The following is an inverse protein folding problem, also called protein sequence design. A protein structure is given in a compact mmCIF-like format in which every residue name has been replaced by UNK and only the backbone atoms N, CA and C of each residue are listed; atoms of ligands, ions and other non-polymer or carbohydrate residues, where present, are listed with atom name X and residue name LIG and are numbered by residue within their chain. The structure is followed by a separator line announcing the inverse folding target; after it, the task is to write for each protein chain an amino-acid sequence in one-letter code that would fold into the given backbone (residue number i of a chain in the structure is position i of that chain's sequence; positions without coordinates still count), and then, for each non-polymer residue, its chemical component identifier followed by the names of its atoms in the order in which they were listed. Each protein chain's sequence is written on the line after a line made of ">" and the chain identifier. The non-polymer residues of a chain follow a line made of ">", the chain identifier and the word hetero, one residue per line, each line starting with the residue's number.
data_IF_959132269063
#
_entry.id   IF_959132269063
#
_cell.length_a   1.000
_cell.length_b   1.000
_cell.length_c   1.000
_cell.angle_alpha   90.00
_cell.angle_beta   90.00
_cell.angle_gamma   90.00
#
_symmetry.space_group_name_H-M   'P 1'
#
loop_
_entity.id
_entity.type
_entity.pdbx_description
1 polymer ?
#
# COMPACT_ATOMS: atom_id res chain seq x y z
N UNK A 1 3.59 14.53 16.78
CA UNK A 1 2.69 13.89 17.55
C UNK A 1 3.28 12.64 18.39
N UNK A 2 4.79 11.98 18.04
CA UNK A 2 5.39 11.29 18.44
C UNK A 2 6.53 11.50 19.26
N UNK A 3 6.26 12.74 19.45
CA UNK A 3 7.45 13.70 20.14
C UNK A 3 8.98 13.47 19.50
N UNK A 4 8.62 13.03 18.24
CA UNK A 4 9.99 12.78 17.49
C UNK A 4 10.13 14.62 16.56
N UNK A 5 11.47 14.58 16.19
CA UNK A 5 11.83 15.38 14.96
C UNK A 5 11.54 15.03 13.90
N UNK A 6 11.22 15.91 13.10
CA UNK A 6 10.65 15.89 11.67
C UNK A 6 11.69 16.57 10.51
N UNK A 7 12.64 15.37 10.07
CA UNK A 7 13.77 15.89 9.85
C UNK A 7 13.37 16.74 8.45
N UNK A 8 14.21 17.84 7.98
CA UNK A 8 14.13 18.88 6.81
C UNK A 8 15.49 17.95 5.68
N UNK A 9 14.71 16.84 5.34
CA UNK A 9 15.18 16.42 4.10
C UNK A 9 15.87 17.50 2.69
N UNK A 10 15.28 18.69 2.88
CA UNK A 10 16.29 19.47 1.54
C UNK A 10 17.47 19.94 2.32
N UNK A 11 17.84 20.21 3.69
CA UNK A 11 18.69 20.12 4.27
C UNK A 11 19.89 19.08 4.03
N UNK A 12 21.33 19.48 3.90
CA UNK A 12 22.12 18.27 2.91
C UNK A 12 22.25 17.77 5.01
N UNK A 13 22.67 18.62 5.95
CA UNK A 13 23.46 18.13 6.87
C UNK A 13 22.04 16.81 7.39
N UNK A 14 20.92 17.45 7.70
CA UNK A 14 19.58 16.27 7.92
C UNK A 14 19.29 14.93 6.99
N UNK A 15 19.53 15.52 6.13
CA UNK A 15 19.50 14.33 5.27
C UNK A 15 20.60 13.39 5.83
N UNK A 16 21.84 13.87 5.57
CA UNK A 16 22.88 12.91 5.93
C UNK A 16 22.86 12.02 7.04
N UNK A 17 22.56 13.18 8.10
CA UNK A 17 22.32 12.60 9.78
C UNK A 17 21.24 11.33 9.35
N UNK A 18 20.17 11.66 9.15
CA UNK A 18 19.01 10.85 9.09
C UNK A 18 19.18 9.16 8.04
N UNK A 19 20.10 9.24 6.64
CA UNK A 19 21.20 8.41 6.00
C UNK A 19 21.95 7.26 6.80
N UNK A 20 22.77 8.05 6.91
CA UNK A 20 23.75 7.40 8.07
C UNK A 20 23.16 6.35 9.03
N UNK A 21 22.25 7.33 10.07
CA UNK A 21 21.50 6.22 10.67
C UNK A 21 20.87 4.67 10.24
N UNK A 22 20.05 5.02 9.33
CA UNK A 22 19.44 3.87 8.52
C UNK A 22 20.35 3.14 8.08
N UNK A 23 21.16 3.34 7.37
CA UNK A 23 22.79 2.56 6.98
C UNK A 23 23.22 1.71 7.53
N UNK A 24 22.79 1.77 8.77
CA UNK A 24 23.56 0.34 9.64
C UNK A 24 22.93 -0.42 9.55
N UNK A 25 20.89 -0.16 9.53
CA UNK A 25 20.25 -0.91 9.44
C UNK A 25 20.08 -1.70 8.32
N UNK A 26 20.38 -1.17 7.05
CA UNK A 26 20.57 -1.58 6.01
C UNK A 26 21.78 -2.60 5.65
N UNK A 27 22.79 -2.20 6.46
CA UNK A 27 24.14 -3.17 6.89
C UNK A 27 23.89 -4.60 7.26
N UNK A 28 22.68 -4.18 8.65
CA UNK A 28 22.22 -5.38 9.22
C UNK A 28 21.10 -6.71 8.37
N UNK A 29 20.76 -6.02 7.38
CA UNK A 29 20.42 -6.82 6.37
C UNK A 29 18.92 -6.42 6.03
N UNK A 30 18.38 -5.46 5.99
CA UNK A 30 16.79 -4.47 5.93
C UNK A 30 17.08 -4.45 4.56
N UNK A 31 16.00 -4.87 3.98
CA UNK A 31 16.07 -4.59 2.67
C UNK A 31 14.80 -3.68 1.90
N UNK A 32 14.15 -3.33 2.87
CA UNK A 32 12.78 -1.77 2.60
C UNK A 32 12.61 -1.52 3.81
N UNK A 33 11.49 -0.54 4.01
CA UNK A 33 11.17 -0.04 4.96
C UNK A 33 9.72 0.20 4.38
N UNK A 34 8.70 0.56 6.12
CA UNK A 34 7.10 1.21 5.26
C UNK A 34 7.94 2.77 5.96
N UNK A 35 7.53 3.57 5.22
CA UNK A 35 7.68 5.12 5.24
C UNK A 35 6.46 5.83 5.72
N UNK A 36 6.31 5.53 7.17
CA UNK A 36 5.19 5.95 8.20
C UNK A 36 5.06 7.35 8.21
N UNK A 37 3.85 8.00 8.78
CA UNK A 37 2.90 9.07 9.39
C UNK A 37 4.32 10.60 8.60
N UNK A 38 4.20 10.39 7.51
CA UNK A 38 4.39 11.07 6.33
C UNK A 38 3.79 11.81 5.86
N UNK A 39 2.01 11.28 6.00
CA UNK A 39 0.76 12.01 5.42
C UNK A 39 0.53 13.27 6.03
N UNK A 40 -0.27 13.88 5.31
CA UNK A 40 -0.94 15.28 5.60
C UNK A 40 -2.09 15.03 6.55
N UNK A 41 -1.83 15.21 7.86
CA UNK A 41 -2.78 15.46 9.11
C UNK A 41 -4.05 16.27 9.03
N UNK A 42 -5.36 16.00 9.23
CA UNK A 42 -6.03 16.59 9.13
C UNK A 42 -5.69 17.69 10.60
N UNK A 43 -5.72 18.90 10.33
CA UNK A 43 -5.57 19.55 11.69
C UNK A 43 -7.13 19.86 12.01
N UNK A 44 -7.53 18.77 12.86
CA UNK A 44 -8.95 19.02 13.45
C UNK A 44 -8.08 19.42 14.75
N UNK A 45 -8.74 20.00 16.07
CA UNK A 45 -8.53 20.94 16.90
C UNK A 45 -8.49 19.75 18.42
N UNK A 46 -8.88 18.79 17.96
CA UNK A 46 -9.43 17.80 18.87
C UNK A 46 -8.24 16.16 18.49
N UNK A 47 -7.19 16.77 17.47
CA UNK A 47 -6.54 15.60 17.17
C UNK A 47 -5.15 15.97 17.05
N UNK A 48 -4.21 15.51 17.32
CA UNK A 48 -2.58 15.49 17.04
C UNK A 48 -2.27 15.30 15.57
N UNK A 49 -1.90 16.57 15.00
CA UNK A 49 -0.86 16.13 13.72
C UNK A 49 -0.20 15.12 13.58
N UNK A 50 -0.66 14.11 12.55
CA UNK A 50 0.47 13.01 12.23
C UNK A 50 1.72 13.27 11.86
N UNK A 51 2.35 14.01 11.36
CA UNK A 51 3.43 14.60 10.83
C UNK A 51 3.78 16.04 11.39
N UNK A 52 3.26 17.21 10.92
CA UNK A 52 3.82 18.45 11.32
C UNK A 52 2.37 18.88 10.48
N UNK A 53 2.72 20.63 11.58
CA UNK A 53 1.24 21.87 10.95
C UNK A 53 1.64 22.12 9.83
N UNK A 54 0.39 22.58 8.82
CA UNK A 54 1.24 23.54 7.79
C UNK A 54 1.67 24.50 8.09
N UNK A 55 1.03 25.00 9.45
CA UNK A 55 2.70 26.44 9.62
C UNK A 55 3.49 26.09 10.37
N UNK A 56 4.52 24.91 10.11
CA UNK A 56 5.14 24.72 10.34
C UNK A 56 6.41 25.65 9.80
N UNK A 57 7.65 25.81 10.72
CA UNK A 57 8.65 26.31 9.08
C UNK A 57 9.67 25.33 9.77
N UNK A 58 10.32 25.24 8.09
CA UNK A 58 11.26 24.66 8.13
C UNK A 58 12.65 25.17 7.79
N UNK A 59 13.95 24.54 8.21
CA UNK A 59 15.65 25.20 8.01
C UNK A 59 15.49 26.03 6.41
N UNK A 60 15.05 24.84 5.52
CA UNK A 60 15.12 24.73 3.99
C UNK A 60 14.33 26.28 3.70
N UNK A 61 13.29 26.89 4.30
CA UNK A 61 12.55 28.22 4.43
C UNK A 61 11.08 27.48 3.68
N UNK A 62 11.06 26.61 3.76
CA UNK A 62 9.26 25.98 3.39
C UNK A 62 8.75 25.73 4.43
N UNK A 63 7.29 26.66 3.93
CA UNK A 63 6.34 25.82 5.01
C UNK A 63 5.73 24.73 5.23
N UNK A 64 5.10 24.51 6.04
CA UNK A 64 4.58 22.66 6.02
C UNK A 64 3.58 22.49 5.52
N UNK A 65 3.05 23.24 4.65
CA UNK A 65 1.64 23.36 3.38
C UNK A 65 2.43 23.07 2.39
N UNK A 66 3.59 23.64 1.71
CA UNK A 66 3.81 23.16 0.77
C UNK A 66 5.52 22.12 1.02
N UNK A 67 5.14 22.11 1.99
CA UNK A 67 6.20 20.67 2.66
C UNK A 67 5.61 19.34 3.04
N UNK A 68 4.23 19.29 2.85
CA UNK A 68 3.58 18.04 2.91
C UNK A 68 3.04 17.65 1.34
N UNK A 69 3.44 18.59 0.65
CA UNK A 69 3.17 17.71 -0.93
C UNK A 69 4.60 17.36 -1.66
N UNK A 70 6.15 17.63 -0.92
CA UNK A 70 6.79 16.88 -1.15
C UNK A 70 7.84 16.37 -0.34
N UNK A 71 7.22 16.39 0.70
CA UNK A 71 7.82 15.42 2.65
C UNK A 71 7.94 13.99 1.85
N UNK A 72 6.92 13.21 1.45
CA UNK A 72 6.47 11.77 1.33
C UNK A 72 7.66 11.51 0.21
N UNK A 73 7.90 12.15 -0.83
CA UNK A 73 8.78 11.92 -1.83
C UNK A 73 10.54 12.44 -1.74
N UNK A 74 10.57 13.29 -0.84
CA UNK A 74 12.36 13.36 -0.03
C UNK A 74 12.38 12.21 0.95
N UNK A 75 11.35 12.17 1.71
CA UNK A 75 11.51 10.72 2.39
C UNK A 75 11.99 9.24 1.55
N UNK A 76 11.15 8.86 0.76
CA UNK A 76 11.86 7.58 -0.27
C UNK A 76 12.93 8.43 -0.64
N UNK A 77 13.10 9.51 -1.20
CA UNK A 77 14.27 9.57 -1.71
C UNK A 77 15.46 9.34 -0.95
N UNK A 78 15.49 9.89 0.25
CA UNK A 78 16.65 9.32 1.27
C UNK A 78 17.07 7.91 1.45
N UNK A 79 15.94 7.21 1.63
CA UNK A 79 15.70 5.86 1.80
C UNK A 79 16.79 4.96 0.56
N UNK A 80 15.95 5.58 -0.45
CA UNK A 80 16.76 5.36 -2.12
C UNK A 80 18.14 4.82 -2.17
N UNK A 81 18.61 6.32 -1.57
CA UNK A 81 19.64 6.81 -1.78
C UNK A 81 21.09 5.84 -0.86
N UNK A 82 20.48 5.30 0.04
CA UNK A 82 21.32 4.16 0.41
C UNK A 82 21.50 2.74 -0.28
N UNK A 83 20.35 2.69 -0.62
CA UNK A 83 20.59 1.00 -1.24
C UNK A 83 20.59 1.25 -2.62
N UNK A 84 20.78 2.86 -3.52
CA UNK A 84 21.47 2.66 -4.62
C UNK A 84 23.11 2.90 -4.97
N UNK A 85 23.92 3.44 -4.05
CA UNK A 85 24.92 3.48 -2.98
C UNK A 85 25.34 2.29 -2.93
N UNK A 86 24.97 1.27 -2.11
CA UNK A 86 25.33 -0.23 -2.20
C UNK A 86 24.79 -1.09 -3.45
N UNK A 87 24.41 -0.81 -4.53
CA UNK A 87 24.00 -1.18 -5.29
C UNK A 87 23.15 -2.35 -5.40
N UNK A 88 21.93 -2.27 -4.39
CA UNK A 88 21.20 -3.05 -4.23
C UNK A 88 19.64 -2.80 -4.43
N UNK A 89 18.59 -3.86 -4.98
CA UNK A 89 17.46 -3.76 -4.83
C UNK A 89 16.78 -2.92 -3.15
N UNK A 90 15.94 -2.47 -3.50
CA UNK A 90 14.77 -2.28 -2.20
C UNK A 90 13.37 -1.73 -2.91
N UNK A 91 12.18 -2.07 -1.81
CA UNK A 91 11.39 -1.58 -1.95
C UNK A 91 10.92 -0.72 -0.76
N UNK A 92 10.02 0.08 -1.08
CA UNK A 92 9.32 1.26 -0.19
C UNK A 92 7.98 0.93 -0.25
N UNK A 93 7.08 1.34 0.85
CA UNK A 93 5.89 1.64 1.71
C UNK A 93 5.94 2.74 1.42
N UNK A 94 4.89 3.93 1.68
CA UNK A 94 4.90 5.37 1.81
C UNK A 94 3.33 5.42 2.27
N UNK A 95 3.38 6.67 2.97
CA UNK A 95 1.60 7.11 3.26
C UNK A 95 1.17 8.13 2.27
N UNK A 96 2.23 9.42 2.24
CA UNK A 96 1.06 10.65 1.35
C UNK A 96 2.64 10.67 0.40
N UNK A 97 1.90 11.36 -0.81
CA UNK A 97 2.95 12.30 -1.94
C UNK A 97 2.07 12.30 -3.21
N UNK A 98 2.27 13.42 -3.46
CA UNK A 98 2.11 13.26 -5.13
C UNK A 98 1.99 12.89 -6.16
N UNK A 99 2.01 13.18 -7.68
CA UNK A 99 2.34 12.41 -8.97
C UNK A 99 4.02 12.21 -9.28
N UNK A 100 4.79 12.84 -8.47
CA UNK A 100 6.06 12.41 -8.52
C UNK A 100 6.64 11.16 -7.54
N UNK A 101 5.80 10.56 -7.25
CA UNK A 101 5.99 9.42 -6.59
C UNK A 101 6.15 7.89 -8.04
N UNK A 102 5.09 8.73 -8.90
CA UNK A 102 5.45 7.10 -10.04
C UNK A 102 6.65 7.18 -10.36
N UNK A 103 7.59 7.80 -10.66
CA UNK A 103 8.70 7.31 -10.95
C UNK A 103 9.74 6.80 -9.67
N UNK A 104 9.20 6.55 -9.04
CA UNK A 104 9.62 5.64 -7.30
C UNK A 104 9.59 4.48 -7.34
N UNK A 105 10.55 3.45 -6.54
CA UNK A 105 10.34 1.76 -6.31
C UNK A 105 9.82 2.03 -5.02
N UNK A 106 8.41 2.47 -4.85
CA UNK A 106 7.77 2.52 -3.85
C UNK A 106 6.19 2.34 -4.23
N UNK A 107 5.33 2.21 -3.09
CA UNK A 107 4.26 1.88 -2.91
C UNK A 107 3.42 2.29 -2.05
N UNK A 108 2.28 3.20 -2.60
CA UNK A 108 1.34 4.11 -1.76
C UNK A 108 0.89 3.33 -0.56
N UNK A 109 0.43 3.17 0.32
CA UNK A 109 -0.63 2.53 1.21
C UNK A 109 -1.45 3.48 2.16
N UNK A 110 -2.35 3.20 2.42
CA UNK A 110 -3.41 4.15 3.42
C UNK A 110 -3.98 2.61 4.47
N UNK A 111 -4.85 3.85 5.30
CA UNK A 111 -5.52 2.95 6.61
C UNK A 111 -6.95 3.11 5.84
N UNK A 112 -7.08 2.74 4.59
CA UNK A 112 -8.42 1.80 4.42
C UNK A 112 -8.92 0.50 3.91
N UNK A 113 -9.55 0.11 4.43
CA UNK A 113 -9.85 -1.51 4.96
C UNK A 113 -11.58 -1.47 4.34
N UNK A 114 -11.98 -0.74 3.71
CA UNK A 114 -13.32 -0.93 3.14
C UNK A 114 -12.77 -1.71 2.01
N UNK A 115 -13.32 -3.41 1.35
CA UNK A 115 -13.15 -4.05 0.29
C UNK A 115 -13.25 -3.59 -1.51
N UNK A 116 -14.17 -2.38 -1.30
CA UNK A 116 -14.92 -1.76 -2.59
C UNK A 116 -13.86 -0.50 -2.44
N UNK A 117 -13.60 0.19 -1.60
CA UNK A 117 -12.41 1.61 -1.47
C UNK A 117 -11.52 0.72 -1.66
N UNK A 118 -10.68 -0.41 -1.12
CA UNK A 118 -10.00 -0.85 -2.29
C UNK A 118 -9.70 -0.59 -3.92
N UNK A 119 -10.78 -1.33 -4.25
CA UNK A 119 -11.14 -1.48 -5.78
C UNK A 119 -10.68 0.20 -6.28
N UNK A 120 -11.41 1.08 -5.48
CA UNK A 120 -11.61 2.51 -6.27
C UNK A 120 -10.11 3.16 -5.80
N UNK A 121 -9.58 2.96 -4.94
CA UNK A 121 -8.11 3.59 -4.38
C UNK A 121 -7.09 3.05 -5.65
N UNK A 122 -6.88 1.83 -5.57
CA UNK A 122 -5.87 1.09 -6.61
C UNK A 122 -6.09 1.83 -8.46
N UNK A 123 -7.97 1.93 -8.53
CA UNK A 123 -8.15 2.67 -9.65
C UNK A 123 -7.49 3.87 -10.06
N UNK A 124 -8.42 4.80 -8.89
CA UNK A 124 -7.81 6.03 -8.79
C UNK A 124 -6.33 6.47 -9.11
N UNK A 125 -5.43 5.87 -8.18
CA UNK A 125 -4.16 6.17 -7.89
C UNK A 125 -3.26 5.74 -9.31
N UNK A 126 -3.83 4.76 -9.88
CA UNK A 126 -3.23 4.38 -11.27
C UNK A 126 -3.74 5.86 -12.14
N UNK A 127 -4.55 6.33 -12.70
CA UNK A 127 -4.40 8.05 -13.31
C UNK A 127 -3.02 8.57 -12.89
N UNK A 128 -2.79 8.50 -12.04
CA UNK A 128 -1.43 9.42 -11.50
C UNK A 128 0.15 8.31 -11.63
N UNK A 129 -0.07 7.44 -11.90
CA UNK A 129 0.86 6.37 -12.66
C UNK A 129 1.48 6.18 -10.77
N UNK A 130 0.83 6.01 -10.00
CA UNK A 130 1.16 5.57 -8.49
C UNK A 130 0.41 4.16 -8.59
N UNK A 131 1.15 3.32 -7.37
CA UNK A 131 1.01 1.71 -7.28
C UNK A 131 0.72 1.72 -5.93
N UNK A 132 -0.95 1.80 -5.47
CA UNK A 132 -1.36 1.56 -4.27
C UNK A 132 -1.61 0.16 -3.81
N UNK A 133 -1.17 0.22 -2.43
CA UNK A 133 -1.59 -1.27 -1.94
C UNK A 133 -2.82 -1.45 -0.74
N UNK A 134 -3.63 -1.86 -0.97
CA UNK A 134 -4.63 -2.78 0.56
C UNK A 134 -3.95 -3.78 1.00
N UNK A 135 -4.47 -3.69 2.27
CA UNK A 135 -4.08 -4.90 3.71
C UNK A 135 -4.66 -4.83 4.24
N UNK A 136 -5.21 -6.48 4.42
CA UNK A 136 -5.55 -7.37 5.87
C UNK A 136 -5.52 -7.36 6.76
N UNK A 137 -6.38 -6.51 7.57
CA UNK A 137 -5.64 -5.87 8.88
C UNK A 137 -6.45 -6.50 10.09
N UNK A 138 -8.09 -6.36 9.63
CA UNK A 138 -8.77 -6.47 10.62
C UNK A 138 -10.25 -7.49 9.75
N UNK A 139 -10.78 -8.12 10.61
CA UNK A 139 -11.79 -9.31 9.84
C UNK A 139 -13.50 -9.65 10.30
N UNK A 140 -14.27 -8.93 9.95
CA UNK A 140 -15.13 -9.26 11.29
C UNK A 140 -16.15 -10.56 11.04
N UNK A 141 -15.63 -11.39 9.74
CA UNK A 141 -16.35 -12.35 9.29
C UNK A 141 -15.19 -12.94 8.21
N UNK A 142 -15.64 -14.31 8.72
CA UNK A 142 -14.86 -15.13 6.94
C UNK A 142 -15.06 -14.48 5.59
N UNK A 143 -16.46 -14.13 5.56
CA UNK A 143 -16.68 -13.21 4.32
C UNK A 143 -15.89 -12.11 3.75
N UNK A 144 -16.17 -11.08 4.88
CA UNK A 144 -15.45 -10.25 5.30
C UNK A 144 -13.52 -10.89 4.79
N UNK A 145 -13.29 -10.64 5.67
CA UNK A 145 -11.93 -11.34 5.54
C UNK A 145 -11.14 -12.07 3.65
N UNK A 146 -12.57 -12.87 3.26
CA UNK A 146 -11.48 -13.45 1.85
C UNK A 146 -12.12 -12.33 0.84
N UNK A 147 -12.91 -11.64 0.83
CA UNK A 147 -13.37 -10.14 0.03
C UNK A 147 -11.98 -9.29 0.18
N UNK A 148 -11.46 -9.12 1.06
CA UNK A 148 -10.49 -8.40 1.56
C UNK A 148 -9.09 -8.74 1.32
N UNK A 149 -9.10 -10.48 0.90
CA UNK A 149 -8.06 -11.31 0.93
C UNK A 149 -7.53 -11.39 -0.75
N UNK A 150 -8.90 -11.26 -1.40
CA UNK A 150 -9.38 -11.36 -2.63
C UNK A 150 -8.18 -10.06 -3.47
N UNK A 151 -9.06 -9.31 -3.06
CA UNK A 151 -8.14 -7.41 -3.66
C UNK A 151 -6.95 -7.69 -3.51
N UNK A 152 -6.47 -8.08 -2.20
CA UNK A 152 -4.56 -7.77 -1.56
C UNK A 152 -4.06 -8.87 -2.67
N UNK A 153 -4.12 -10.24 -2.61
CA UNK A 153 -3.47 -10.77 -3.82
C UNK A 153 -3.64 -10.39 -4.94
N UNK A 154 -4.39 -9.30 -5.19
CA UNK A 154 -4.75 -9.38 -6.57
C UNK A 154 -4.05 -7.43 -6.97
N UNK A 155 -3.49 -7.35 -6.17
CA UNK A 155 -3.03 -5.95 -5.70
C UNK A 155 -1.30 -5.39 -5.67
N UNK A 156 -0.61 -4.48 -6.20
CA UNK A 156 0.71 -4.23 -6.59
C UNK A 156 1.24 -5.53 -5.18
N UNK A 157 0.80 -5.50 -3.96
CA UNK A 157 1.82 -5.79 -2.89
C UNK A 157 0.52 -6.83 -2.08
N UNK A 158 0.86 -7.94 -1.84
CA UNK A 158 0.05 -8.57 -1.10
C UNK A 158 -0.01 -8.75 0.34
N UNK A 159 -0.31 -7.69 1.04
CA UNK A 159 -0.03 -7.21 2.76
C UNK A 159 -0.98 -7.85 3.80
N UNK A 160 -0.62 -8.11 4.57
CA UNK A 160 -0.86 -8.39 5.67
C UNK A 160 -0.30 -7.84 6.77
N UNK A 161 -1.14 -6.69 7.60
CA UNK A 161 -0.59 -6.08 8.31
C UNK A 161 -1.06 -6.46 10.09
N UNK A 162 -0.07 -7.03 10.89
CA UNK A 162 -0.54 -7.92 11.87
C UNK A 162 -0.33 -6.71 13.19
N UNK A 163 -0.56 -5.77 12.95
CA UNK A 163 -0.52 -4.80 14.12
C UNK A 163 -1.53 -5.02 15.05
N UNK A 164 -2.80 -5.34 14.43
CA UNK A 164 -3.84 -5.78 15.31
C UNK A 164 -4.27 -7.23 15.26
N UNK A 165 -3.59 -8.00 14.86
CA UNK A 165 -4.00 -9.70 15.01
C UNK A 165 -2.99 -9.93 15.99
N UNK A 166 -4.30 -10.96 17.18
CA UNK A 166 -3.46 -11.52 17.83
C UNK A 166 -3.58 -13.52 17.25
N UNK A 167 -3.98 -13.51 15.96
CA UNK A 167 -4.14 -14.90 15.32
C UNK A 167 -3.99 -14.69 14.05
N UNK A 168 -3.52 -15.52 13.53
CA UNK A 168 -3.04 -15.69 11.57
C UNK A 168 -4.62 -15.15 11.56
N UNK A 169 -4.29 -14.71 9.93
CA UNK A 169 -5.55 -13.68 9.37
C UNK A 169 -6.56 -14.16 9.32
N UNK A 170 -6.60 -15.72 8.88
CA UNK A 170 -7.74 -16.46 8.75
C UNK A 170 -8.84 -17.11 9.91
N UNK A 171 -7.86 -16.72 11.40
CA UNK A 171 -8.13 -16.73 12.74
C UNK A 171 -9.17 -15.68 13.21
N UNK A 172 -8.92 -14.62 12.70
CA UNK A 172 -9.21 -13.31 13.70
C UNK A 172 -10.78 -13.31 13.45
N UNK A 173 -11.68 -13.55 13.07
CA UNK A 173 -13.31 -13.58 13.32
C UNK A 173 -13.39 -14.67 14.36
N UNK A 174 -14.26 -14.48 14.82
CA UNK A 174 -14.68 -15.30 15.86
C UNK A 174 -13.10 -16.01 17.06
N UNK A 175 -12.24 -14.96 17.01
CA UNK A 175 -11.02 -15.06 17.27
C UNK A 175 -10.95 -16.73 17.36
N UNK A 176 -10.90 -17.40 16.33
CA UNK A 176 -10.86 -19.06 15.68
C UNK A 176 -10.61 -19.64 16.88
N UNK A 177 -11.52 -19.11 17.98
CA UNK A 177 -11.03 -20.10 19.16
C UNK A 177 -12.94 -20.20 19.80
N UNK A 178 -13.15 -21.50 20.72
CA UNK A 178 -13.95 -21.39 21.21
C UNK A 178 -13.94 -20.42 22.81
N UNK A 179 -14.28 -20.70 23.53
CA UNK A 179 -14.40 -20.20 24.86
C UNK A 179 -13.29 -21.18 25.59
N UNK A 180 -12.93 -22.39 25.48
CA UNK A 180 -11.85 -23.19 26.34
C UNK A 180 -10.17 -23.27 25.52
N UNK A 181 -10.46 -21.70 24.72
CA UNK A 181 -8.94 -21.65 23.57
C UNK A 181 -8.70 -22.78 22.40
N UNK A 182 -9.77 -23.67 22.42
CA UNK A 182 -9.85 -24.66 21.01
C UNK A 182 -9.95 -24.03 20.00
N UNK A 183 -9.67 -24.63 18.62
CA UNK A 183 -9.63 -23.87 17.27
C UNK A 183 -11.04 -24.45 16.99
N UNK A 184 -11.98 -22.88 16.42
CA UNK A 184 -13.08 -24.04 15.72
C UNK A 184 -13.03 -24.66 14.39
N UNK A 185 -13.56 -25.93 14.57
CA UNK A 185 -13.33 -26.84 13.56
C UNK A 185 -13.45 -26.05 12.21
N UNK A 186 -14.03 -24.93 11.67
CA UNK A 186 -14.03 -23.89 10.48
C UNK A 186 -12.49 -23.19 10.10
N UNK A 187 -11.81 -23.35 11.56
CA UNK A 187 -10.41 -22.64 11.45
C UNK A 187 -9.39 -23.17 9.79
N UNK A 188 -9.60 -24.56 10.23
CA UNK A 188 -8.72 -25.53 8.86
C UNK A 188 -9.30 -25.01 7.63
N UNK A 189 -10.20 -25.22 7.56
CA UNK A 189 -11.02 -24.91 6.14
C UNK A 189 -10.69 -23.44 5.94
N UNK A 190 -10.65 -22.10 6.55
CA UNK A 190 -10.48 -20.84 6.29
C UNK A 190 -9.00 -20.72 5.98
N UNK A 191 -7.90 -21.50 6.74
CA UNK A 191 -6.97 -21.82 6.42
C UNK A 191 -6.73 -22.33 4.95
N UNK A 192 -7.47 -23.27 4.70
CA UNK A 192 -6.80 -23.98 3.25
C UNK A 192 -7.49 -23.17 2.10
N UNK A 193 -8.43 -22.74 2.48
CA UNK A 193 -9.10 -21.17 1.14
C UNK A 193 -7.87 -20.01 1.07
N UNK A 194 -7.49 -19.73 2.23
CA UNK A 194 -6.24 -18.37 2.47
C UNK A 194 -5.25 -19.08 1.82
N UNK A 195 -4.66 -20.11 2.10
CA UNK A 195 -3.94 -20.57 1.22
C UNK A 195 -3.67 -20.92 0.00
N UNK A 196 -5.32 -21.42 -0.62
CA UNK A 196 -5.64 -21.75 -1.68
C UNK A 196 -5.49 -20.30 -2.79
N UNK A 197 -5.82 -19.28 -2.14
CA UNK A 197 -5.82 -17.71 -2.61
C UNK A 197 -4.15 -17.46 -2.88
N UNK A 198 -3.58 -17.37 -1.65
CA UNK A 198 -1.53 -17.05 -1.42
C UNK A 198 -1.36 -17.56 -2.60
N UNK A 199 -1.60 -19.12 -2.96
CA UNK A 199 -1.05 -20.05 -4.13
C UNK A 199 -1.36 -19.34 -5.30
N UNK A 200 -2.14 -19.04 -5.54
CA UNK A 200 -2.80 -18.19 -6.97
C UNK A 200 -1.99 -17.06 -6.84
N UNK A 201 -1.56 -16.05 -6.23
CA UNK A 201 -0.98 -15.09 -6.09
C UNK A 201 0.54 -15.22 -6.49
N UNK A 202 1.24 -16.48 -5.37
CA UNK A 202 2.71 -17.18 -6.38
C UNK A 202 2.59 -17.77 -7.85
N UNK A 203 1.56 -17.72 -8.22
CA UNK A 203 1.48 -18.49 -10.00
C UNK A 203 1.46 -17.70 -10.68
N UNK A 204 1.21 -16.15 -10.34
CA UNK A 204 0.70 -15.02 -10.99
C UNK A 204 2.22 -14.20 -10.92
N UNK A 205 3.06 -14.42 -9.82
CA UNK A 205 4.46 -13.66 -10.20
C UNK A 205 4.80 -13.46 -11.48
N UNK A 206 5.55 -14.74 -11.98
CA UNK A 206 5.69 -14.27 -13.25
C UNK A 206 5.17 -13.10 -14.69
N UNK A 207 3.91 -13.61 -14.32
CA UNK A 207 3.19 -12.17 -15.00
C UNK A 207 3.35 -11.17 -14.65
N UNK A 208 3.20 -11.15 -13.34
CA UNK A 208 2.87 -9.52 -12.52
C UNK A 208 4.50 -9.09 -12.90
N UNK A 209 5.64 -9.93 -12.69
CA UNK A 209 6.66 -9.41 -12.94
C UNK A 209 7.12 -9.11 -14.57
N UNK A 210 6.34 -9.04 -15.44
CA UNK A 210 6.60 -8.93 -16.99
C UNK A 210 5.47 -7.35 -16.84
N UNK A 211 4.65 -7.20 -16.11
CA UNK A 211 3.32 -5.93 -16.02
C UNK A 211 4.34 -5.08 -15.43
N UNK A 212 4.82 -5.44 -14.49
CA UNK A 212 5.92 -4.24 -13.74
C UNK A 212 7.14 -3.91 -14.69
N UNK A 213 7.99 -5.06 -15.48
CA UNK A 213 8.98 -4.43 -16.17
C UNK A 213 8.20 -3.57 -17.20
N UNK A 214 6.95 -3.63 -17.79
CA UNK A 214 5.93 -2.88 -18.80
C UNK A 214 6.56 -1.63 -18.09
N UNK A 215 5.26 -1.47 -17.08
CA UNK A 215 5.40 -0.04 -16.00
C UNK A 215 6.96 0.43 -15.72
N UNK A 216 7.74 -0.39 -15.58
CA UNK A 216 9.33 0.62 -15.73
C UNK A 216 9.55 1.20 -16.69
N UNK A 217 9.52 0.73 -18.10
CA UNK A 217 9.94 1.10 -19.38
C UNK A 217 9.25 1.70 -19.74
N UNK A 218 7.54 1.77 -19.93
CA UNK A 218 6.93 2.68 -20.69
C UNK A 218 6.02 3.16 -19.59
N UNK A 219 6.19 3.30 -18.44
CA UNK A 219 5.12 4.33 -17.02
C UNK A 219 3.55 3.53 -17.32
N UNK A 220 3.36 2.60 -17.86
CA UNK A 220 2.02 2.20 -18.12
C UNK A 220 1.85 1.34 -16.66
N UNK A 221 0.92 1.50 -15.55
CA UNK A 221 0.60 1.07 -14.50
C UNK A 221 -0.03 -0.74 -14.33
N UNK A 222 0.45 -1.40 -13.66
CA UNK A 222 -0.02 -3.03 -13.82
C UNK A 222 -0.68 -3.03 -13.40
N UNK A 223 -1.85 -2.16 -12.70
CA UNK A 223 -3.13 -2.55 -12.02
C UNK A 223 -3.52 -1.03 -12.22
N UNK A 224 -4.70 -0.55 -13.40
CA UNK A 224 -5.17 0.52 -13.75
C UNK A 224 -7.19 0.20 -14.32
N UNK A 225 -7.42 1.44 -13.96
CA UNK A 225 -9.05 1.46 -14.41
C UNK A 225 -9.62 0.61 -15.80
N UNK A 226 -10.16 -0.23 -16.33
CA UNK A 226 -10.65 -0.33 -17.37
C UNK A 226 -10.59 0.73 -18.61
N UNK A 227 -10.94 2.11 -17.70
CA UNK A 227 -11.11 3.52 -18.85
C UNK A 227 -9.36 4.13 -19.51
N UNK A 228 -8.56 3.45 -18.62
CA UNK A 228 -7.43 3.74 -19.77
C UNK A 228 -6.88 3.09 -20.15
N UNK A 229 -7.67 1.77 -20.75
CA UNK A 229 -7.05 0.86 -21.56
C UNK A 229 -7.95 1.44 -22.98
N UNK A 230 -9.75 1.65 -22.59
CA UNK A 230 -10.64 1.96 -23.38
C UNK A 230 -10.73 3.41 -23.09
N UNK A 231 -10.18 4.56 -23.53
CA UNK A 231 -10.87 6.13 -23.09
C UNK A 231 -11.64 6.40 -23.90
N UNK A 232 -12.16 5.69 -24.81
CA UNK A 232 -13.55 6.34 -25.87
C UNK A 232 -14.51 5.05 -25.93
N UNK A 233 -14.36 4.20 -24.67
CA UNK A 233 -15.78 3.75 -24.17
C UNK A 233 -16.25 4.41 -22.63
N UNK A 234 -17.21 5.02 -23.54
CA UNK A 234 -18.37 5.73 -21.97
C UNK A 234 -19.00 4.70 -21.12
N UNK A 235 -19.58 4.41 -21.16
CA UNK A 235 -19.76 2.77 -20.31
C UNK A 235 -18.89 2.60 -19.16
N UNK A 236 -17.56 2.73 -19.65
CA UNK A 236 -16.40 2.55 -18.60
C UNK A 236 -16.08 3.89 -17.58
N UNK A 237 -16.59 4.70 -17.93
CA UNK A 237 -16.59 6.64 -16.77
C UNK A 237 -16.76 5.92 -15.51
N UNK A 238 -17.92 5.13 -15.23
CA UNK A 238 -18.44 4.82 -13.72
C UNK A 238 -18.18 3.47 -13.34
N UNK A 239 -16.99 2.56 -14.09
CA UNK A 239 -16.68 1.62 -13.64
C UNK A 239 -15.60 1.91 -12.79
N UNK A 240 -15.91 1.20 -11.61
CA UNK A 240 -14.57 1.59 -10.80
C UNK A 240 -14.21 0.84 -9.38
N UNK A 241 -14.92 -0.86 -10.18
CA UNK A 241 -14.68 -1.91 -9.00
C UNK A 241 -14.47 -2.99 -9.62
N UNK A 242 -13.56 -2.62 -10.96
CA UNK A 242 -13.01 -3.59 -12.00
C UNK A 242 -11.64 -3.32 -12.57
N UNK A 243 -10.45 -3.79 -12.40
CA UNK A 243 -9.35 -3.13 -12.95
C UNK A 243 -8.58 -4.26 -14.07
N UNK A 244 -7.73 -3.30 -14.54
CA UNK A 244 -6.96 -4.33 -15.88
C UNK A 244 -5.49 -4.67 -14.72
N UNK A 245 -5.17 -6.19 -15.13
CA UNK A 245 -4.19 -6.46 -14.22
C UNK A 245 -2.87 -6.79 -15.51
N UNK A 246 -1.82 -6.26 -15.32
CA UNK A 246 -1.28 -6.56 -16.88
C UNK A 246 -2.26 -6.02 -18.04
N UNK A 247 -2.00 -7.26 -19.20
CA UNK A 247 -2.63 -6.47 -20.18
C UNK A 247 -3.54 -8.09 -20.52
N UNK A 248 -3.44 -9.21 -19.98
CA UNK A 248 -4.10 -10.35 -20.34
C UNK A 248 -5.25 -10.54 -19.53
N UNK A 249 -5.15 -9.74 -18.40
CA UNK A 249 -6.12 -10.46 -17.31
C UNK A 249 -6.81 -9.44 -16.52
N UNK A 250 -8.06 -9.51 -15.82
CA UNK A 250 -8.93 -8.50 -15.85
C UNK A 250 -9.79 -8.63 -14.46
N UNK A 251 -9.04 -8.66 -12.74
CA UNK A 251 -9.87 -8.85 -11.95
C UNK A 251 -10.90 -7.99 -11.24
N UNK A 252 -11.88 -8.47 -10.93
CA UNK A 252 -13.32 -8.24 -10.52
C UNK A 252 -13.37 -8.79 -9.01
N UNK A 253 -12.63 -8.56 -8.13
CA UNK A 253 -12.75 -8.74 -6.81
C UNK A 253 -14.45 -8.69 -5.98
N UNK A 254 -14.92 -9.82 -5.56
CA UNK A 254 -15.73 -9.80 -4.71
C UNK A 254 -16.15 -8.61 -3.35
N UNK A 255 -16.76 -7.89 -2.96
CA UNK A 255 -16.48 -6.82 -1.86
C UNK A 255 -18.53 -6.89 -1.42
N UNK A 256 -18.44 -6.41 0.30
CA UNK A 256 -19.70 -6.20 0.55
C UNK A 256 -20.21 -7.80 0.50
N UNK A 257 -21.61 -8.36 1.22
CA UNK A 257 -22.55 -9.28 1.03
C UNK A 257 -22.51 -10.14 -0.17
N UNK A 258 -21.66 -8.97 -1.30
CA UNK A 258 -21.74 -10.17 -2.63
C UNK A 258 -21.46 -11.94 -2.64
N UNK A 259 -22.46 -12.41 -3.71
CA UNK A 259 -21.75 -13.64 -3.58
C UNK A 259 -21.35 -13.93 -5.55
N UNK A 260 -21.68 -13.31 -5.73
CA UNK A 260 -21.42 -13.47 -7.52
C UNK A 260 -21.96 -11.53 -7.99
N UNK A 261 -20.74 -11.53 -8.77
CA UNK A 261 -21.15 -10.17 -9.81
C UNK A 261 -21.22 -10.38 -11.32
N UNK A 262 -21.70 -9.54 -11.87
CA UNK A 262 -21.56 -9.05 -13.46
C UNK A 262 -20.30 -8.43 -14.30
N UNK A 263 -19.37 -9.12 -14.88
CA UNK A 263 -18.60 -8.30 -15.13
C UNK A 263 -18.33 -7.95 -16.70
#
# INVERSE_FOLDING_TARGET
>A
VWNGLVPDFIQPEAHKIFTDYHRTLIEEGISGFKLDECDNSNISFASATWCFPDMAQFPSGIDGEKMHQVFGSLYVNAMDSIYREKNTRTYQDYRSSGMFMSSRNAVLYSDTYDPKEYIQALCNSAFGGLLWCPEVREAHSAEDFFHRLQTVILSPQAMVNAWYLQYAPWLQFDRGKNERGEFLPEAKRYEEYARTLINLRMQLIPYLYSAFYTYYKEGVPPFRPLLMDYPKDERLRTISDQYMMGDGLMAAPLYQNKKTRTV
#
